data_IF_686191556007
#
_entry.id   IF_686191556007
#
_cell.length_a   1.000
_cell.length_b   1.000
_cell.length_c   1.000
_cell.angle_alpha   90.00
_cell.angle_beta   90.00
_cell.angle_gamma   90.00
#
_symmetry.space_group_name_H-M   'P 1'
#
loop_
_entity.id
_entity.type
_entity.pdbx_description
1 polymer ?
#
# COMPACT_ATOMS: atom_id res chain seq x y z
N UNK A 1 -6.57 5.58 28.25
CA UNK A 1 -5.25 5.91 28.41
C UNK A 1 -4.58 5.03 27.31
N UNK A 2 -4.70 3.43 27.14
CA UNK A 2 -4.37 2.80 26.04
C UNK A 2 -5.00 3.41 24.57
N UNK A 3 -6.74 3.46 24.33
CA UNK A 3 -7.37 3.97 23.47
C UNK A 3 -6.55 5.34 22.78
N UNK A 4 -5.97 6.37 23.38
CA UNK A 4 -5.14 7.44 22.47
C UNK A 4 -3.78 7.07 22.13
N UNK A 5 -3.34 5.85 22.96
CA UNK A 5 -1.60 5.82 22.18
C UNK A 5 -1.96 4.96 21.29
N UNK A 6 -3.15 4.30 21.27
CA UNK A 6 -3.51 3.29 19.37
C UNK A 6 -3.86 4.18 18.65
N UNK A 7 -4.71 5.21 19.00
CA UNK A 7 -4.87 6.38 18.19
C UNK A 7 -3.37 7.01 17.33
N UNK A 8 -2.97 7.59 18.56
CA UNK A 8 -1.35 8.72 18.22
C UNK A 8 -0.68 7.27 17.14
N UNK A 9 -0.35 6.58 17.89
CA UNK A 9 0.23 5.19 17.12
C UNK A 9 -0.24 5.29 15.43
N UNK A 10 -1.02 4.76 15.45
CA UNK A 10 -1.97 4.73 13.71
C UNK A 10 -2.07 5.83 12.76
N UNK A 11 -2.43 7.14 13.77
CA UNK A 11 -2.47 8.53 12.68
C UNK A 11 -0.58 9.05 12.72
N UNK A 12 0.01 8.47 13.63
CA UNK A 12 1.49 8.65 13.47
C UNK A 12 1.91 8.03 12.07
N UNK A 13 1.83 6.52 11.78
CA UNK A 13 2.29 5.43 10.98
C UNK A 13 1.67 6.66 9.39
N UNK A 14 0.04 6.67 9.12
CA UNK A 14 -0.54 7.29 8.33
C UNK A 14 0.33 8.48 8.06
N UNK A 15 1.34 9.63 8.82
CA UNK A 15 1.16 10.62 8.80
C UNK A 15 2.80 10.62 7.63
N UNK A 16 3.68 9.30 8.70
CA UNK A 16 5.18 8.60 8.12
C UNK A 16 4.64 7.88 6.96
N UNK A 17 4.05 7.37 6.54
CA UNK A 17 3.50 6.60 4.96
C UNK A 17 3.09 7.43 3.98
N UNK A 18 2.17 8.97 4.38
CA UNK A 18 2.34 10.22 3.38
C UNK A 18 3.21 11.00 2.93
N UNK A 19 4.21 11.32 4.05
CA UNK A 19 5.47 11.42 3.92
C UNK A 19 6.68 10.87 3.14
N UNK A 20 6.38 9.78 3.02
CA UNK A 20 7.51 8.82 2.39
C UNK A 20 6.73 9.02 0.96
N UNK A 21 5.59 9.03 0.95
CA UNK A 21 4.86 8.98 -0.67
C UNK A 21 5.25 10.04 -1.24
N UNK A 22 5.16 11.18 -0.59
CA UNK A 22 4.98 12.41 -0.96
C UNK A 22 6.85 12.84 -1.28
N UNK A 23 7.57 12.22 -0.72
CA UNK A 23 9.12 12.19 -0.97
C UNK A 23 9.09 11.37 -2.44
N UNK A 24 8.83 10.68 -2.50
CA UNK A 24 8.94 9.47 -3.33
C UNK A 24 8.64 10.30 -4.92
N UNK A 25 7.92 11.50 -4.60
CA UNK A 25 7.21 11.85 -6.00
C UNK A 25 8.49 13.09 -6.37
N UNK A 26 9.52 13.36 -5.87
CA UNK A 26 10.46 14.33 -6.12
C UNK A 26 11.55 14.02 -7.59
N UNK A 27 12.22 14.28 -7.77
CA UNK A 27 12.44 13.99 -9.59
C UNK A 27 13.66 13.65 -9.04
N UNK A 28 14.54 13.98 -7.89
CA UNK A 28 15.79 12.65 -7.61
C UNK A 28 15.63 11.95 -6.61
N UNK A 29 14.23 11.38 -6.16
CA UNK A 29 14.19 10.40 -5.41
C UNK A 29 14.61 8.84 -5.57
N UNK A 30 15.21 8.31 -5.14
CA UNK A 30 15.58 6.94 -4.81
C UNK A 30 14.78 5.72 -4.36
N UNK A 31 13.31 6.75 -3.79
CA UNK A 31 12.39 5.67 -2.41
C UNK A 31 11.46 5.55 -3.83
N UNK A 32 10.86 4.34 -4.24
CA UNK A 32 9.85 4.62 -5.42
C UNK A 32 8.48 4.48 -4.52
N UNK A 33 7.35 4.99 -5.42
CA UNK A 33 6.33 5.18 -5.22
C UNK A 33 5.37 4.12 -4.59
N UNK A 34 4.13 4.02 -3.74
CA UNK A 34 3.75 2.95 -3.77
C UNK A 34 3.22 2.91 -4.49
N UNK A 35 2.80 3.51 -5.95
CA UNK A 35 2.32 3.12 -7.18
C UNK A 35 3.39 2.23 -8.05
N UNK A 36 4.97 2.48 -8.32
CA UNK A 36 5.86 1.87 -8.66
C UNK A 36 6.09 0.66 -8.12
N UNK A 37 6.14 0.11 -6.74
CA UNK A 37 6.09 -1.16 -6.07
C UNK A 37 4.75 -1.92 -6.86
N UNK A 38 3.24 -1.40 -6.61
CA UNK A 38 2.09 -1.61 -7.37
C UNK A 38 2.33 -2.52 -8.55
N UNK A 39 2.58 -1.59 -9.28
CA UNK A 39 3.10 -1.96 -10.85
C UNK A 39 4.08 -2.96 -11.15
N UNK A 40 4.94 -2.62 -9.90
CA UNK A 40 6.29 -3.33 -10.53
C UNK A 40 6.06 -5.24 -9.78
N UNK A 41 5.16 -5.05 -8.79
CA UNK A 41 4.42 -6.47 -8.18
C UNK A 41 3.61 -7.05 -9.38
N UNK A 42 2.27 -5.63 -10.40
CA UNK A 42 1.48 -6.25 -10.87
C UNK A 42 2.07 -7.03 -12.49
N UNK A 43 3.83 -6.67 -12.32
CA UNK A 43 4.25 -7.53 -13.40
C UNK A 43 4.54 -8.96 -13.22
N UNK A 44 4.44 -9.43 -12.28
CA UNK A 44 4.82 -10.69 -11.60
C UNK A 44 3.87 -11.99 -12.36
N UNK A 45 4.45 -12.66 -13.40
CA UNK A 45 3.67 -13.91 -13.58
C UNK A 45 4.14 -15.13 -13.56
N UNK A 46 4.08 -16.19 -13.53
CA UNK A 46 4.36 -17.46 -13.76
C UNK A 46 3.97 -18.05 -14.62
N UNK A 47 4.39 -18.78 -15.97
CA UNK A 47 3.70 -18.89 -16.97
C UNK A 47 2.83 -17.89 -17.99
N UNK A 48 1.97 -18.14 -17.90
CA UNK A 48 0.35 -17.61 -18.63
C UNK A 48 0.16 -17.12 -17.33
N UNK A 49 0.21 -16.83 -16.07
CA UNK A 49 -0.60 -16.89 -14.80
C UNK A 49 -0.08 -15.28 -14.76
N UNK A 50 -0.83 -13.85 -14.56
CA UNK A 50 -0.43 -13.07 -13.93
C UNK A 50 -0.56 -12.93 -12.20
N UNK A 51 -0.03 -14.09 -12.06
CA UNK A 51 0.07 -13.62 -10.15
C UNK A 51 -0.05 -12.58 -9.98
N UNK A 52 0.83 -11.68 -9.75
CA UNK A 52 1.13 -10.70 -9.09
C UNK A 52 -0.22 -9.52 -9.39
N UNK A 53 -1.20 -9.69 -10.48
CA UNK A 53 -2.36 -8.94 -10.72
C UNK A 53 -3.29 -9.78 -9.95
N UNK A 54 -3.38 -10.31 -10.28
CA UNK A 54 -4.43 -11.69 -8.73
C UNK A 54 -4.14 -11.31 -7.96
N UNK A 55 -3.23 -11.30 -7.11
CA UNK A 55 -3.16 -11.07 -5.75
C UNK A 55 -3.23 -9.77 -5.47
N UNK A 56 -2.53 -8.67 -6.22
CA UNK A 56 -3.07 -7.05 -6.02
C UNK A 56 -4.45 -7.22 -6.19
N UNK A 57 -5.44 -6.68 -6.59
CA UNK A 57 -6.50 -7.42 -7.39
C UNK A 57 -7.76 -7.95 -5.77
N UNK A 58 -6.72 -9.40 -5.61
CA UNK A 58 -7.40 -9.96 -4.61
C UNK A 58 -7.02 -9.20 -3.23
N UNK A 59 -6.20 -8.89 -3.03
CA UNK A 59 -5.66 -8.15 -1.80
C UNK A 59 -6.89 -7.09 -1.31
N UNK A 60 -6.86 -5.85 -2.76
CA UNK A 60 -7.91 -4.94 -2.51
C UNK A 60 -9.39 -5.32 -2.38
N UNK A 61 -9.68 -6.31 -3.09
CA UNK A 61 -10.65 -7.07 -2.83
C UNK A 61 -11.26 -7.46 -1.47
N UNK A 62 -10.49 -8.00 -1.07
CA UNK A 62 -10.87 -8.61 0.40
C UNK A 62 -10.51 -7.32 1.55
N UNK A 63 -9.74 -6.35 1.31
CA UNK A 63 -9.63 -4.89 2.11
C UNK A 63 -10.97 -4.30 2.07
N UNK A 64 -11.44 -3.92 1.12
CA UNK A 64 -12.76 -3.20 0.71
C UNK A 64 -13.94 -4.39 1.31
N UNK A 65 -14.07 -5.46 1.26
CA UNK A 65 -15.18 -6.05 1.72
C UNK A 65 -14.53 -6.37 3.70
N UNK A 66 -13.56 -6.50 3.71
CA UNK A 66 -13.09 -6.53 5.02
C UNK A 66 -13.49 -5.27 6.25
N UNK A 67 -13.02 -4.38 5.55
CA UNK A 67 -13.64 -3.06 6.34
C UNK A 67 -14.59 -2.24 5.66
N UNK A 68 -15.03 -2.18 4.60
CA UNK A 68 -15.86 -1.50 4.01
C UNK A 68 -17.58 -2.43 4.14
N UNK A 69 -17.60 -3.67 4.37
CA UNK A 69 -18.71 -3.99 3.71
C UNK A 69 -19.32 -4.74 5.27
N UNK A 70 -18.99 -3.75 6.56
CA UNK A 70 -19.80 -3.85 7.56
C UNK A 70 -20.70 -2.40 7.73
#
# INVERSE_FOLDING_TARGET
MMRALAIGGFLTAILLFAGVEWASRREDSRVPSLGDVCAFVMRYAVGPVPVGRIGLFGFWWWLGWHFLAR
#
